data_IF_922616907179
#
_entry.id   IF_922616907179
#
_cell.length_a   1.000
_cell.length_b   1.000
_cell.length_c   1.000
_cell.angle_alpha   90.00
_cell.angle_beta   90.00
_cell.angle_gamma   90.00
#
_symmetry.space_group_name_H-M   'P 1'
#
loop_
_entity.id
_entity.type
_entity.pdbx_description
1 polymer ?
#
# COMPACT_ATOMS: atom_id res chain seq x y z
N UNK A 1 53.85 -4.60 42.86
CA UNK A 1 53.14 -5.55 42.59
C UNK A 1 52.64 -6.30 41.54
N UNK A 2 52.38 -6.84 40.16
CA UNK A 2 51.29 -6.89 39.48
C UNK A 2 49.91 -7.14 39.84
N UNK A 3 49.12 -6.42 39.02
CA UNK A 3 48.00 -7.54 39.12
C UNK A 3 47.11 -7.22 37.79
N UNK A 4 47.50 -7.97 36.41
CA UNK A 4 46.36 -7.82 35.08
C UNK A 4 45.15 -8.35 36.04
N UNK A 5 44.35 -7.66 35.31
CA UNK A 5 42.75 -8.53 34.60
C UNK A 5 42.76 -8.10 33.43
N UNK A 6 42.27 -9.16 32.35
CA UNK A 6 42.21 -9.15 31.01
C UNK A 6 40.82 -8.70 30.65
N UNK A 7 40.72 -8.62 29.22
CA UNK A 7 39.75 -7.61 28.50
C UNK A 7 38.48 -8.71 28.48
N UNK A 8 37.00 -7.69 28.77
CA UNK A 8 35.92 -8.35 28.54
C UNK A 8 35.63 -8.35 26.97
N UNK A 9 35.64 -9.50 26.45
CA UNK A 9 34.97 -9.33 24.80
C UNK A 9 33.22 -9.24 25.55
N UNK A 10 32.68 -8.17 24.18
CA UNK A 10 31.05 -8.59 24.55
C UNK A 10 30.93 -8.53 22.64
N UNK A 11 29.98 -9.53 22.43
CA UNK A 11 29.87 -9.82 21.21
C UNK A 11 28.77 -8.90 20.63
N UNK A 12 29.21 -8.86 19.13
CA UNK A 12 28.16 -8.01 18.37
C UNK A 12 26.98 -9.32 17.78
N UNK A 13 25.70 -8.60 18.02
CA UNK A 13 24.81 -9.10 17.24
C UNK A 13 24.09 -8.99 16.07
N UNK A 14 24.98 -8.58 15.07
CA UNK A 14 24.10 -8.53 14.07
C UNK A 14 23.26 -9.14 13.47
N UNK A 15 21.83 -8.62 13.48
CA UNK A 15 20.78 -9.60 13.12
C UNK A 15 20.66 -8.91 11.48
N UNK A 16 20.91 -10.15 10.94
CA UNK A 16 20.83 -10.30 9.16
C UNK A 16 19.22 -10.80 8.48
N UNK A 17 18.23 -9.74 8.71
CA UNK A 17 17.13 -9.43 7.79
C UNK A 17 17.92 -9.56 6.68
N UNK A 18 17.53 -11.41 5.71
CA UNK A 18 18.00 -11.08 4.59
C UNK A 18 16.52 -10.72 3.62
N UNK A 19 16.32 -9.79 3.13
CA UNK A 19 15.66 -9.26 1.97
C UNK A 19 16.76 -9.20 0.79
N UNK A 20 16.66 -9.72 -0.28
CA UNK A 20 17.91 -10.19 -1.41
C UNK A 20 17.65 -8.49 -2.10
N UNK A 21 18.21 -8.03 -1.78
CA UNK A 21 18.56 -6.61 -2.80
C UNK A 21 19.14 -6.56 -4.15
N UNK A 22 18.68 -6.59 -5.11
CA UNK A 22 19.25 -7.64 -6.42
C UNK A 22 19.84 -5.54 -7.48
N UNK A 23 21.05 -5.73 -6.93
CA UNK A 23 21.65 -4.05 -7.71
C UNK A 23 22.46 -4.76 -9.42
N UNK A 24 21.71 -4.01 -10.10
CA UNK A 24 22.03 -4.63 -11.54
C UNK A 24 23.71 -4.13 -11.89
N UNK A 25 24.69 -3.37 -11.08
CA UNK A 25 25.59 -2.74 -11.44
C UNK A 25 27.15 -3.27 -11.67
N UNK A 26 27.04 -4.79 -11.87
CA UNK A 26 28.42 -5.31 -11.42
C UNK A 26 28.56 -6.69 -12.54
N UNK A 27 27.65 -7.23 -13.13
CA UNK A 27 27.88 -8.51 -13.62
C UNK A 27 28.55 -8.69 -14.81
N UNK A 28 29.40 -7.70 -15.53
CA UNK A 28 30.47 -7.67 -16.14
C UNK A 28 31.67 -7.00 -16.27
N UNK A 29 32.32 -8.54 -15.39
CA UNK A 29 33.79 -9.14 -15.72
C UNK A 29 34.13 -10.54 -15.50
N UNK A 30 34.76 -11.13 -16.04
CA UNK A 30 35.34 -12.62 -16.19
C UNK A 30 33.93 -13.67 -15.96
N UNK A 31 34.25 -13.92 -17.43
CA UNK A 31 34.05 -15.40 -18.18
C UNK A 31 35.79 -15.52 -19.01
N UNK A 32 36.23 -16.42 -18.82
CA UNK A 32 37.20 -17.12 -19.85
C UNK A 32 38.19 -18.51 -18.72
N UNK A 33 38.10 -19.28 -19.15
CA UNK A 33 39.05 -20.47 -18.90
C UNK A 33 39.06 -20.85 -17.27
N UNK A 34 38.55 -22.03 -17.07
CA UNK A 34 39.31 -23.45 -17.37
C UNK A 34 39.21 -24.60 -17.41
N UNK A 35 38.89 -25.64 -18.18
CA UNK A 35 38.30 -26.81 -17.74
C UNK A 35 38.40 -27.69 -16.66
N UNK A 36 37.32 -28.95 -16.20
CA UNK A 36 38.08 -30.23 -16.21
C UNK A 36 38.99 -30.57 -15.07
N UNK A 37 39.02 -31.27 -14.16
CA UNK A 37 39.25 -32.41 -13.66
C UNK A 37 38.31 -32.80 -11.96
N UNK A 38 37.88 -33.99 -12.23
CA UNK A 38 36.55 -34.69 -10.46
C UNK A 38 38.04 -35.27 -9.74
N UNK A 39 37.04 -35.97 -8.45
CA UNK A 39 37.22 -37.25 -7.72
C UNK A 39 36.10 -36.74 -6.49
N UNK A 40 35.51 -38.08 -6.15
CA UNK A 40 34.95 -38.70 -5.23
C UNK A 40 34.60 -38.06 -3.94
N UNK A 41 33.33 -38.62 -3.69
CA UNK A 41 32.67 -39.40 -2.26
C UNK A 41 32.74 -39.01 -1.05
N UNK A 42 31.16 -39.07 -0.84
CA UNK A 42 30.49 -39.40 1.25
C UNK A 42 30.28 -38.84 2.04
N UNK A 43 29.03 -39.48 2.95
CA UNK A 43 27.91 -39.33 3.76
C UNK A 43 27.08 -38.40 3.57
N UNK A 44 25.33 -38.85 4.00
CA UNK A 44 25.38 -39.83 5.03
C UNK A 44 23.73 -39.53 5.53
N UNK A 45 23.27 -40.37 5.68
CA UNK A 45 21.83 -40.68 5.89
C UNK A 45 21.33 -40.61 7.43
N UNK A 46 19.94 -39.91 7.50
CA UNK A 46 19.24 -40.16 9.16
C UNK A 46 18.46 -39.24 9.04
N UNK A 47 17.38 -39.95 8.75
CA UNK A 47 15.84 -39.69 8.26
C UNK A 47 15.08 -40.93 9.09
N UNK A 48 14.51 -39.51 10.10
CA UNK A 48 13.43 -40.83 11.21
C UNK A 48 12.09 -40.05 12.18
N UNK A 49 11.72 -39.11 11.44
CA UNK A 49 10.67 -37.94 11.71
C UNK A 49 9.49 -38.68 11.79
N UNK A 50 8.56 -39.11 12.82
CA UNK A 50 7.39 -39.91 12.68
C UNK A 50 6.31 -39.55 12.40
N UNK A 51 5.58 -40.25 11.49
CA UNK A 51 4.11 -39.74 10.31
C UNK A 51 3.21 -39.40 11.34
N UNK A 52 3.14 -39.58 12.54
CA UNK A 52 2.16 -38.62 13.55
C UNK A 52 2.66 -37.68 13.65
N UNK A 53 3.53 -36.70 13.62
CA UNK A 53 3.95 -35.53 13.55
C UNK A 53 3.89 -34.75 12.02
N UNK A 54 4.17 -35.58 11.20
CA UNK A 54 3.50 -35.26 9.48
C UNK A 54 2.22 -34.90 9.84
N UNK A 55 0.90 -35.68 10.23
CA UNK A 55 -0.27 -35.53 10.15
C UNK A 55 -0.67 -34.70 11.24
N UNK A 56 -0.28 -34.37 12.60
CA UNK A 56 -0.85 -33.33 13.29
C UNK A 56 -0.30 -31.52 12.39
N UNK A 57 0.69 -31.73 11.88
CA UNK A 57 1.01 -30.47 11.70
C UNK A 57 0.01 -30.34 10.04
N UNK A 58 -0.29 -31.72 9.44
CA UNK A 58 -0.97 -31.33 8.33
C UNK A 58 -2.54 -30.52 8.79
N UNK A 59 -3.08 -31.20 9.71
CA UNK A 59 -3.79 -30.68 10.30
C UNK A 59 -4.56 -29.21 10.91
N UNK A 60 -3.39 -28.36 11.30
CA UNK A 60 -3.52 -27.46 11.87
C UNK A 60 -3.18 -26.58 10.30
N UNK A 61 -2.40 -26.59 9.68
CA UNK A 61 -2.07 -26.00 8.25
C UNK A 61 -3.88 -26.44 7.24
N UNK A 62 -4.55 -26.89 7.39
CA UNK A 62 -5.66 -27.21 6.99
C UNK A 62 -6.74 -26.92 7.55
N UNK A 63 -6.61 -26.41 8.61
CA UNK A 63 -7.35 -25.37 9.53
C UNK A 63 -7.23 -24.03 8.87
N UNK A 64 -5.89 -23.67 9.16
CA UNK A 64 -5.58 -22.35 8.56
C UNK A 64 -6.11 -21.92 6.95
N UNK A 65 -5.67 -22.83 5.91
CA UNK A 65 -6.10 -23.09 4.64
C UNK A 65 -7.42 -22.27 4.47
N UNK A 66 -8.46 -23.20 5.33
CA UNK A 66 -10.22 -22.97 5.55
C UNK A 66 -10.26 -22.11 6.02
N UNK A 67 -9.46 -21.49 7.40
CA UNK A 67 -9.72 -19.94 7.83
C UNK A 67 -9.56 -18.89 6.65
N UNK A 68 -8.54 -18.94 5.63
CA UNK A 68 -8.19 -17.75 4.90
C UNK A 68 -8.73 -17.87 3.94
N UNK A 69 -9.34 -19.16 3.40
CA UNK A 69 -10.13 -18.95 2.52
C UNK A 69 -11.76 -18.55 2.46
N UNK A 70 -12.36 -18.67 3.90
CA UNK A 70 -13.67 -18.10 4.41
C UNK A 70 -13.20 -17.23 4.36
N UNK A 71 -11.74 -16.22 4.53
CA UNK A 71 -11.92 -14.56 4.74
C UNK A 71 -11.65 -14.08 3.18
N UNK A 72 -11.67 -14.89 2.63
CA UNK A 72 -11.80 -14.14 1.33
C UNK A 72 -12.93 -14.37 0.45
N UNK A 73 -13.65 -15.38 0.79
CA UNK A 73 -15.09 -15.36 0.43
C UNK A 73 -15.66 -14.64 1.24
N UNK A 74 -15.62 -14.06 2.78
CA UNK A 74 -16.41 -13.04 3.53
C UNK A 74 -16.11 -11.74 2.78
N UNK A 75 -15.01 -11.62 2.06
CA UNK A 75 -14.48 -10.24 1.38
C UNK A 75 -14.97 -10.53 0.17
N UNK A 76 -15.35 -11.24 -0.70
CA UNK A 76 -15.69 -11.18 -1.83
C UNK A 76 -17.42 -10.79 -1.96
N UNK A 77 -17.94 -11.73 -0.54
CA UNK A 77 -19.57 -11.43 -0.50
C UNK A 77 -19.83 -10.14 0.40
N UNK A 78 -19.31 -9.57 0.88
CA UNK A 78 -19.21 -8.21 1.52
C UNK A 78 -18.68 -7.38 0.52
N UNK A 79 -18.01 -7.65 -0.65
CA UNK A 79 -18.01 -6.39 -1.90
C UNK A 79 -19.25 -6.64 -2.84
N UNK A 80 -19.97 -7.69 -2.99
CA UNK A 80 -21.18 -7.49 -3.74
C UNK A 80 -22.51 -7.38 -3.24
N UNK A 81 -22.36 -6.84 -1.59
CA UNK A 81 -23.71 -6.22 -1.38
C UNK A 81 -23.83 -4.50 -0.92
N UNK A 82 -22.76 -4.21 -1.64
CA UNK A 82 -22.91 -2.37 -1.83
C UNK A 82 -22.74 -1.52 -3.29
N UNK A 83 -23.15 -2.12 -4.40
CA UNK A 83 -23.94 -1.66 -5.31
C UNK A 83 -24.55 -1.51 -5.96
N UNK A 84 -25.78 -2.67 -5.51
CA UNK A 84 -27.08 -2.11 -5.80
C UNK A 84 -28.32 -1.77 -4.50
N UNK A 85 -28.57 -0.61 -4.45
CA UNK A 85 -29.88 0.02 -3.93
C UNK A 85 -29.60 0.95 -3.29
N UNK A 86 -29.45 2.04 -3.63
CA UNK A 86 -29.77 3.73 -3.20
C UNK A 86 -31.24 3.84 -3.48
N UNK A 87 -32.42 3.94 -2.69
CA UNK A 87 -33.61 4.75 -3.51
C UNK A 87 -33.61 5.90 -3.34
N UNK A 88 -33.88 6.60 -4.77
CA UNK A 88 -33.90 7.72 -5.04
C UNK A 88 -34.80 8.61 -4.27
N UNK A 89 -34.19 10.33 -4.24
CA UNK A 89 -35.23 10.98 -3.40
C UNK A 89 -37.05 11.13 -3.30
N UNK A 90 -37.53 10.98 -2.48
CA UNK A 90 -39.17 11.42 -2.41
C UNK A 90 -39.80 12.23 -3.18
N UNK A 91 -41.05 11.77 -4.73
CA UNK A 91 -41.27 13.06 -4.62
C UNK A 91 -42.25 13.89 -4.18
N UNK A 92 -42.22 15.06 -3.99
CA UNK A 92 -43.00 16.04 -3.44
C UNK A 92 -44.48 16.19 -3.19
N UNK A 93 -45.04 15.96 -2.37
CA UNK A 93 -47.22 15.62 -2.86
C UNK A 93 -47.47 17.28 -3.49
N UNK A 94 -47.77 17.45 -4.33
CA UNK A 94 -49.13 18.27 -4.40
C UNK A 94 -49.98 18.41 -3.98
N UNK A 95 -50.62 19.51 -3.48
CA UNK A 95 -51.78 19.97 -2.85
C UNK A 95 -52.62 18.58 -3.00
N UNK A 96 -54.08 18.31 -1.89
CA UNK A 96 -54.70 18.35 -1.94
C UNK A 96 -56.03 18.65 -0.68
N UNK A 97 -56.68 19.68 -1.41
CA UNK A 97 -57.46 20.02 -0.28
C UNK A 97 -58.63 19.47 -1.21
N UNK A 98 -59.94 19.39 0.32
CA UNK A 98 -60.93 19.25 0.83
C UNK A 98 -62.12 17.84 1.43
N UNK A 99 -62.60 18.11 2.45
CA UNK A 99 -63.90 17.32 2.66
C UNK A 99 -63.81 15.86 2.92
N UNK A 100 -64.43 15.51 4.31
CA UNK A 100 -65.37 15.58 5.11
C UNK A 100 -65.38 15.38 6.25
N UNK A 101 -65.60 16.12 7.53
CA UNK A 101 -67.02 16.08 8.20
C UNK A 101 -66.95 15.04 9.33
N UNK A 102 -67.52 16.12 10.25
CA UNK A 102 -67.78 15.29 11.22
C UNK A 102 -67.06 14.66 12.62
N UNK A 103 -66.64 15.55 13.81
CA UNK A 103 -67.37 15.35 15.12
C UNK A 103 -66.89 15.92 15.77
N UNK A 104 -68.02 16.52 16.90
CA UNK A 104 -67.97 17.27 17.69
C UNK A 104 -67.33 16.78 19.02
N UNK A 105 -66.12 17.80 19.16
CA UNK A 105 -65.03 17.70 20.50
C UNK A 105 -65.28 19.39 20.84
N UNK A 106 -65.61 20.08 22.14
CA UNK A 106 -65.35 21.37 22.29
C UNK A 106 -64.27 21.67 22.72
N UNK A 107 -63.72 22.32 22.40
CA UNK A 107 -61.93 23.02 23.02
C UNK A 107 -62.20 23.65 24.43
N UNK A 108 -61.06 23.23 25.11
CA UNK A 108 -61.03 23.62 26.39
C UNK A 108 -61.46 25.45 26.41
N UNK A 109 -61.52 26.21 27.20
CA UNK A 109 -61.09 27.21 26.62
C UNK A 109 -60.01 27.77 27.50
N UNK A 110 -59.17 28.37 26.53
CA UNK A 110 -58.18 29.44 26.87
C UNK A 110 -58.44 30.60 27.77
N UNK A 111 -57.10 31.05 28.87
CA UNK A 111 -57.10 32.01 29.63
C UNK A 111 -57.04 33.36 29.39
N UNK A 112 -57.59 34.63 29.56
CA UNK A 112 -57.50 35.48 28.37
C UNK A 112 -56.34 35.81 28.44
N UNK A 113 -56.05 36.57 27.43
CA UNK A 113 -54.57 37.06 27.26
C UNK A 113 -54.24 38.47 28.28
N UNK A 114 -53.32 37.86 29.34
CA UNK A 114 -52.47 39.03 30.32
C UNK A 114 -52.00 39.77 29.51
N UNK A 115 -51.56 41.21 29.55
CA UNK A 115 -50.55 42.25 29.40
C UNK A 115 -49.84 42.47 28.14
N UNK A 116 -50.11 43.46 27.51
CA UNK A 116 -49.30 44.03 26.72
C UNK A 116 -47.96 44.10 26.65
N UNK A 117 -47.58 43.61 26.04
CA UNK A 117 -46.10 43.43 25.78
C UNK A 117 -45.65 44.82 25.28
N UNK A 118 -45.25 46.07 25.83
CA UNK A 118 -44.41 46.82 25.03
C UNK A 118 -43.72 46.43 23.46
N UNK A 119 -43.78 47.41 22.22
CA UNK A 119 -43.12 47.01 21.33
C UNK A 119 -41.73 47.09 21.73
N UNK A 120 -40.87 45.78 21.37
CA UNK A 120 -39.63 45.78 21.16
C UNK A 120 -39.23 46.98 20.15
N UNK A 121 -37.83 47.90 20.95
CA UNK A 121 -37.04 48.52 19.99
C UNK A 121 -36.96 47.91 18.35
N UNK A 122 -37.03 48.74 17.17
CA UNK A 122 -36.65 47.94 15.84
C UNK A 122 -35.06 47.58 16.20
N UNK A 123 -34.63 46.26 15.63
CA UNK A 123 -33.79 45.55 15.92
C UNK A 123 -33.20 46.23 14.47
N UNK A 124 -31.76 47.05 14.45
CA UNK A 124 -31.32 47.06 13.84
C UNK A 124 -30.23 45.98 13.03
N UNK A 125 -30.90 45.74 12.17
CA UNK A 125 -30.53 44.17 11.33
C UNK A 125 -29.38 45.77 10.49
N UNK A 126 -28.12 45.58 11.39
CA UNK A 126 -26.84 45.70 10.83
C UNK A 126 -26.80 44.47 9.91
N UNK A 127 -26.78 45.27 8.56
CA UNK A 127 -26.13 44.24 7.58
C UNK A 127 -24.95 43.96 7.20
N UNK A 128 -25.50 42.39 8.41
CA UNK A 128 -24.46 41.59 8.13
C UNK A 128 -24.13 41.32 6.55
N UNK A 129 -23.07 42.12 6.01
CA UNK A 129 -22.51 41.60 4.54
C UNK A 129 -22.14 40.08 5.06
N UNK A 130 -22.54 39.67 3.93
CA UNK A 130 -22.25 38.21 3.25
C UNK A 130 -21.05 37.87 3.54
N UNK A 131 -20.24 36.97 4.06
CA UNK A 131 -18.70 36.45 4.36
C UNK A 131 -18.20 36.90 3.11
N UNK A 132 -16.96 37.31 2.90
CA UNK A 132 -15.83 37.75 1.84
C UNK A 132 -15.94 36.11 1.25
N UNK A 133 -16.39 36.72 -0.33
CA UNK A 133 -15.73 34.93 -0.69
C UNK A 133 -14.24 34.64 -0.71
N UNK A 134 -14.62 33.44 -0.67
CA UNK A 134 -13.05 32.96 -0.07
C UNK A 134 -12.06 33.32 -1.61
N UNK A 135 -10.51 33.66 -1.11
CA UNK A 135 -9.81 34.09 -1.68
C UNK A 135 -9.44 32.50 -2.80
N UNK A 136 -8.80 32.99 -3.89
CA UNK A 136 -8.09 31.91 -4.38
C UNK A 136 -7.40 30.91 -3.99
N UNK A 137 -7.64 29.51 -3.84
CA UNK A 137 -6.64 28.83 -3.54
C UNK A 137 -4.86 28.90 -4.35
N UNK A 138 -4.18 28.49 -3.74
CA UNK A 138 -3.14 29.28 -4.50
C UNK A 138 -1.87 27.65 -5.56
N UNK A 139 -2.84 27.13 -6.11
CA UNK A 139 -2.64 25.78 -6.52
C UNK A 139 -2.41 25.93 -8.30
N UNK A 140 -1.45 25.02 -8.98
CA UNK A 140 -0.98 25.41 -10.40
C UNK A 140 -0.75 23.91 -10.71
N UNK A 141 -0.86 23.64 -11.87
CA UNK A 141 -0.43 22.26 -12.33
C UNK A 141 0.59 22.12 -12.26
N UNK A 142 1.26 21.16 -12.58
CA UNK A 142 2.97 20.79 -12.39
C UNK A 142 3.12 21.16 -13.94
N UNK A 143 4.38 21.26 -14.26
CA UNK A 143 4.88 21.13 -15.66
C UNK A 143 4.90 20.01 -16.59
N UNK A 144 5.43 19.26 -15.30
CA UNK A 144 5.73 17.81 -15.49
C UNK A 144 5.52 16.61 -14.07
N UNK A 145 4.81 15.50 -14.54
CA UNK A 145 4.92 14.92 -13.58
C UNK A 145 5.79 14.02 -12.93
N UNK A 146 6.61 13.67 -14.12
CA UNK A 146 8.16 12.06 -13.88
C UNK A 146 9.16 13.95 -13.77
N UNK A 147 10.14 13.29 -12.85
CA UNK A 147 11.60 13.77 -13.58
C UNK A 147 12.31 13.93 -14.74
N UNK A 148 13.54 14.29 -14.98
CA UNK A 148 14.04 13.84 -16.55
C UNK A 148 14.52 12.67 -16.44
N UNK A 149 14.82 12.23 -15.19
CA UNK A 149 15.56 10.69 -15.08
C UNK A 149 14.66 9.84 -14.95
N UNK A 150 13.41 10.15 -14.38
CA UNK A 150 11.99 8.71 -14.35
C UNK A 150 11.88 9.01 -16.13
N UNK A 151 11.68 10.51 -16.35
CA UNK A 151 10.96 10.21 -18.30
C UNK A 151 11.64 9.12 -19.07
N UNK A 152 13.03 9.68 -18.61
CA UNK A 152 14.14 8.60 -19.21
C UNK A 152 14.28 7.36 -19.58
N UNK A 153 13.80 6.97 -18.16
CA UNK A 153 14.04 5.03 -18.06
C UNK A 153 12.45 4.67 -18.23
N UNK A 154 11.31 6.03 -17.99
CA UNK A 154 9.91 5.43 -18.27
C UNK A 154 9.94 4.49 -20.27
N UNK A 155 10.41 5.71 -20.86
CA UNK A 155 10.29 4.95 -22.18
C UNK A 155 10.82 3.57 -22.27
N UNK A 156 12.27 2.89 -22.02
CA UNK A 156 13.08 1.44 -22.02
C UNK A 156 11.62 0.62 -21.10
N UNK A 157 11.76 0.75 -19.93
CA UNK A 157 10.56 0.31 -19.18
C UNK A 157 9.49 0.02 -20.05
N UNK A 158 8.67 1.02 -20.74
CA UNK A 158 7.47 0.69 -21.02
C UNK A 158 7.73 -0.40 -22.28
N UNK A 159 8.82 -0.26 -22.71
CA UNK A 159 8.99 -1.00 -24.12
C UNK A 159 9.42 -2.76 -23.42
N UNK A 160 10.26 -2.63 -22.20
CA UNK A 160 10.23 -4.02 -21.70
C UNK A 160 8.94 -4.55 -21.83
N UNK A 161 8.16 -3.66 -20.75
CA UNK A 161 6.81 -4.50 -20.20
C UNK A 161 5.74 -4.72 -21.43
N UNK A 162 5.68 -4.08 -22.42
CA UNK A 162 4.60 -3.43 -23.21
C UNK A 162 3.61 -5.11 -23.38
N UNK A 163 2.35 -5.34 -23.18
CA UNK A 163 1.75 -6.09 -23.84
C UNK A 163 1.52 -7.38 -22.75
N UNK A 164 2.34 -7.33 -21.37
CA UNK A 164 2.23 -7.85 -20.45
C UNK A 164 1.83 -7.49 -19.03
N UNK A 165 2.11 -6.40 -18.86
CA UNK A 165 2.32 -5.40 -17.39
C UNK A 165 1.62 -4.08 -17.61
N UNK A 166 0.91 -3.74 -16.46
CA UNK A 166 0.71 -2.11 -16.39
C UNK A 166 1.57 -1.47 -15.49
N UNK A 167 2.03 -0.24 -15.83
CA UNK A 167 2.82 0.56 -15.37
C UNK A 167 2.27 1.85 -14.59
N UNK A 168 2.11 1.81 -13.43
CA UNK A 168 1.71 3.17 -12.88
C UNK A 168 3.21 3.83 -12.14
N UNK A 169 2.70 5.15 -11.96
CA UNK A 169 3.81 6.13 -12.20
C UNK A 169 3.83 6.81 -10.70
N UNK A 170 4.38 7.17 -9.87
CA UNK A 170 4.39 8.30 -8.70
C UNK A 170 3.68 7.71 -7.67
N UNK A 171 3.01 6.20 -7.35
CA UNK A 171 2.09 6.13 -6.98
C UNK A 171 2.60 6.46 -4.97
N UNK A 172 1.27 6.90 -4.60
CA UNK A 172 1.86 6.40 -3.23
C UNK A 172 1.87 5.49 -2.32
N UNK A 173 3.01 4.87 -1.59
CA UNK A 173 3.07 3.78 -1.32
C UNK A 173 2.15 3.21 -0.23
N UNK A 174 0.79 4.16 0.05
CA UNK A 174 -0.03 4.02 0.95
C UNK A 174 -1.52 3.79 -0.04
N UNK A 175 -1.05 3.88 -1.47
CA UNK A 175 -2.11 3.23 -2.19
C UNK A 175 -1.75 1.64 -2.75
N UNK A 176 -0.42 0.82 -2.13
CA UNK A 176 0.29 -0.13 -2.54
C UNK A 176 0.35 -1.09 -2.41
N UNK A 177 0.01 -0.67 -0.82
CA UNK A 177 0.33 -1.42 0.56
C UNK A 177 -1.54 -1.36 1.69
N UNK A 178 -1.87 -2.34 1.87
CA UNK A 178 -2.43 -2.13 3.29
C UNK A 178 -1.96 -2.37 4.59
N UNK A 179 -2.61 -1.63 5.30
CA UNK A 179 -2.16 -1.86 7.00
C UNK A 179 -3.09 -3.07 7.56
N UNK A 180 -3.38 -4.02 8.35
CA UNK A 180 -3.65 -4.54 9.20
C UNK A 180 -4.55 -3.87 10.25
N UNK A 181 -5.47 -4.10 11.05
CA UNK A 181 -6.18 -3.58 11.98
C UNK A 181 -7.48 -3.37 11.97
N UNK A 182 -8.27 -2.77 13.04
CA UNK A 182 -9.00 -1.93 12.88
C UNK A 182 -8.76 -0.37 13.18
N UNK A 183 -9.95 0.37 12.31
CA UNK A 183 -9.87 1.88 12.54
C UNK A 183 -8.60 2.25 13.04
N UNK A 184 -8.46 2.66 14.13
CA UNK A 184 -7.38 3.46 14.63
C UNK A 184 -5.87 2.56 14.49
N UNK A 185 -5.81 1.92 14.38
CA UNK A 185 -4.50 0.59 13.75
C UNK A 185 -3.85 1.26 12.35
N UNK A 186 -5.14 1.04 12.08
CA UNK A 186 -4.70 1.35 10.25
C UNK A 186 -4.69 2.70 10.12
N UNK A 187 -5.36 3.65 10.70
CA UNK A 187 -4.88 5.19 10.21
C UNK A 187 -3.54 5.38 11.15
N UNK A 188 -2.78 4.60 12.00
CA UNK A 188 -1.85 5.26 12.27
C UNK A 188 -0.47 4.30 11.62
N UNK A 189 -1.06 3.39 10.72
CA UNK A 189 0.36 2.74 9.97
C UNK A 189 -0.31 3.72 9.06
N UNK A 190 -1.21 3.85 7.96
CA UNK A 190 -1.84 4.79 7.23
C UNK A 190 -0.62 6.23 7.13
N UNK A 191 -0.48 6.86 8.04
CA UNK A 191 -0.31 7.99 8.93
C UNK A 191 1.53 7.91 8.97
N UNK A 192 2.19 6.75 8.56
CA UNK A 192 3.33 7.09 8.22
C UNK A 192 3.88 6.19 6.61
N UNK A 193 2.73 6.05 6.29
CA UNK A 193 3.33 5.45 4.68
C UNK A 193 2.92 6.46 3.92
N UNK A 194 1.57 7.61 4.23
CA UNK A 194 0.54 8.09 2.98
C UNK A 194 1.74 9.35 2.36
N UNK A 195 3.46 10.14 3.33
CA UNK A 195 3.95 10.98 2.58
C UNK A 195 5.01 10.18 1.44
N UNK A 196 4.77 8.62 1.76
CA UNK A 196 6.03 8.08 0.47
C UNK A 196 5.43 7.68 -0.50
N UNK A 197 5.96 7.81 -1.67
CA UNK A 197 5.53 7.32 -3.12
C UNK A 197 6.73 6.76 -3.66
N UNK A 198 6.46 5.93 -4.60
CA UNK A 198 7.74 5.10 -5.30
C UNK A 198 7.34 5.42 -6.71
N UNK A 199 8.43 5.14 -7.80
CA UNK A 199 8.44 6.02 -8.42
C UNK A 199 7.54 5.11 -9.98
N UNK A 200 7.74 4.08 -10.31
CA UNK A 200 6.90 2.72 -10.59
C UNK A 200 6.59 1.67 -10.25
N UNK A 201 4.96 1.36 -10.13
CA UNK A 201 4.72 0.18 -9.71
C UNK A 201 4.20 -0.60 -11.42
N UNK A 202 4.97 -2.04 -11.14
CA UNK A 202 4.03 -2.90 -12.54
C UNK A 202 3.49 -3.51 -11.85
N UNK A 203 2.08 -3.96 -12.45
CA UNK A 203 1.01 -4.54 -12.12
C UNK A 203 0.24 -5.34 -12.73
N UNK A 204 -0.34 -6.61 -12.92
CA UNK A 204 -1.08 -7.52 -13.10
C UNK A 204 -2.23 -6.61 -14.23
N UNK A 205 -2.16 -7.00 -15.32
CA UNK A 205 -2.98 -6.10 -16.47
C UNK A 205 -4.67 -5.78 -16.38
N UNK A 206 -5.09 -6.68 -15.60
CA UNK A 206 -6.78 -7.18 -15.55
C UNK A 206 -7.16 -6.86 -14.55
N UNK A 207 -6.42 -7.19 -12.96
CA UNK A 207 -7.07 -6.29 -11.48
C UNK A 207 -6.10 -5.72 -11.06
N UNK A 208 -4.86 -4.69 -11.46
CA UNK A 208 -3.99 -3.80 -11.56
C UNK A 208 -3.45 -4.57 -10.14
N UNK A 209 -3.62 -5.49 -9.48
CA UNK A 209 -2.65 -6.36 -8.31
C UNK A 209 -0.96 -5.80 -8.60
N UNK A 210 -0.35 -4.64 -7.39
CA UNK A 210 1.07 -4.92 -7.72
C UNK A 210 1.47 -6.20 -7.71
N UNK A 211 2.51 -6.12 -8.54
CA UNK A 211 3.75 -7.03 -8.70
C UNK A 211 4.99 -7.08 -8.65
N UNK A 212 5.29 -5.66 -8.93
CA UNK A 212 7.08 -5.08 -8.42
C UNK A 212 6.50 -4.04 -8.47
N UNK A 213 7.94 -3.41 -7.32
CA UNK A 213 8.09 -1.51 -7.22
C UNK A 213 9.33 -1.76 -7.84
N UNK A 214 9.60 -0.33 -8.65
CA UNK A 214 10.64 0.22 -9.17
C UNK A 214 11.10 1.62 -8.81
N UNK A 215 12.62 1.64 -8.07
CA UNK A 215 13.27 2.63 -7.63
C UNK A 215 14.25 3.13 -8.73
N UNK A 216 14.43 4.54 -8.99
CA UNK A 216 15.36 4.77 -9.15
C UNK A 216 16.28 5.50 -7.96
N UNK A 217 17.94 5.33 -8.43
CA UNK A 217 18.79 5.80 -7.31
C UNK A 217 19.39 6.81 -8.14
N UNK A 218 19.60 7.76 -7.78
CA UNK A 218 20.62 8.74 -8.45
C UNK A 218 21.99 9.38 -8.02
N UNK A 219 22.53 9.40 -8.51
CA UNK A 219 23.73 8.98 -8.29
C UNK A 219 24.72 9.80 -7.19
N UNK A 220 23.77 10.97 -6.79
CA UNK A 220 24.21 11.91 -5.86
C UNK A 220 22.85 11.53 -5.12
N UNK A 221 23.69 11.18 -3.93
CA UNK A 221 22.75 11.64 -2.10
C UNK A 221 23.73 10.38 -1.26
N UNK A 222 24.56 10.56 -0.63
CA UNK A 222 24.52 9.46 0.68
C UNK A 222 24.36 10.94 1.97
N UNK A 223 22.93 11.29 2.30
CA UNK A 223 22.43 11.39 3.31
C UNK A 223 21.88 10.60 4.21
N UNK A 224 22.75 10.43 5.50
CA UNK A 224 21.97 9.62 6.50
C UNK A 224 20.32 9.65 6.83
N UNK A 225 19.62 10.52 6.61
CA UNK A 225 18.01 10.82 6.78
C UNK A 225 17.46 9.85 5.41
N UNK A 226 18.23 9.90 4.30
CA UNK A 226 17.40 8.94 3.03
C UNK A 226 17.71 7.46 3.44
N UNK A 227 18.61 7.20 4.01
CA UNK A 227 19.31 5.82 4.05
C UNK A 227 17.96 5.50 5.38
N UNK A 228 17.38 5.65 6.49
CA UNK A 228 16.35 5.53 7.03
C UNK A 228 14.94 5.43 6.44
N UNK A 229 14.40 6.14 5.55
CA UNK A 229 13.68 6.10 5.08
C UNK A 229 13.53 5.09 3.39
N UNK A 230 14.52 5.22 3.18
CA UNK A 230 14.52 4.18 2.13
C UNK A 230 14.93 2.55 3.21
N UNK A 231 15.06 2.49 4.27
CA UNK A 231 15.13 0.85 4.78
C UNK A 231 13.96 1.29 5.21
N UNK A 232 13.59 1.94 5.59
CA UNK A 232 11.89 1.84 6.17
C UNK A 232 10.74 1.70 4.65
N UNK A 233 11.06 1.84 3.77
CA UNK A 233 10.23 1.55 2.48
C UNK A 233 10.37 -0.03 2.39
N UNK A 234 11.98 -0.55 2.46
CA UNK A 234 11.83 -1.67 1.90
C UNK A 234 11.47 -2.64 3.09
N UNK A 235 11.09 -2.65 4.57
CA UNK A 235 10.83 -3.24 4.85
C UNK A 235 9.29 -3.37 4.77
N UNK A 236 8.44 -2.02 4.92
CA UNK A 236 7.01 -1.90 3.94
C UNK A 236 6.40 -3.34 3.14
N UNK A 237 7.74 -2.96 1.88
CA UNK A 237 7.33 -3.49 0.85
C UNK A 237 7.57 -4.93 0.95
N UNK A 238 8.78 -5.12 1.83
CA UNK A 238 8.85 -6.67 1.99
C UNK A 238 7.95 -7.84 2.97
N UNK A 239 7.44 -6.43 4.30
CA UNK A 239 5.96 -7.66 4.77
C UNK A 239 5.36 -7.52 3.91
N UNK A 240 4.67 -6.55 2.78
CA UNK A 240 3.88 -6.93 1.72
C UNK A 240 3.86 -7.71 0.96
N UNK A 241 4.91 -8.61 0.92
CA UNK A 241 5.36 -9.47 0.08
C UNK A 241 5.76 -9.24 -1.50
N UNK A 242 5.87 -7.97 -1.51
CA UNK A 242 6.43 -7.05 -2.90
C UNK A 242 7.88 -6.75 -3.06
N UNK A 243 8.21 -7.81 -3.91
CA UNK A 243 9.60 -7.17 -4.48
C UNK A 243 9.89 -5.94 -5.00
N UNK A 244 10.96 -5.17 -4.68
CA UNK A 244 11.79 -3.96 -4.67
C UNK A 244 12.83 -4.12 -6.21
N UNK A 245 12.81 -3.42 -6.97
CA UNK A 245 13.76 -3.23 -8.44
C UNK A 245 14.60 -1.89 -8.07
N UNK A 246 15.74 -1.53 -7.44
CA UNK A 246 16.28 -0.76 -7.82
C UNK A 246 17.14 -0.82 -8.98
N UNK A 247 17.46 0.43 -9.41
CA UNK A 247 18.02 1.02 -10.69
C UNK A 247 18.76 1.96 -10.87
N UNK A 248 19.82 1.86 -10.96
CA UNK A 248 20.74 3.03 -11.24
C UNK A 248 20.14 4.25 -12.20
N UNK A 249 20.87 5.62 -12.24
CA UNK A 249 20.57 5.90 -13.35
C UNK A 249 21.84 6.00 -14.09
N UNK A 250 21.17 5.92 -15.81
CA UNK A 250 22.18 5.28 -16.43
C UNK A 250 21.55 6.37 -17.86
N UNK A 251 22.79 6.26 -18.98
CA UNK A 251 22.18 6.79 -19.87
C UNK A 251 21.12 5.98 -21.05
N UNK A 252 21.83 4.77 -21.15
CA UNK A 252 20.80 3.61 -21.64
C UNK A 252 20.55 3.01 -21.02
N UNK A 253 19.44 2.23 -21.19
CA UNK A 253 18.73 0.85 -20.51
C UNK A 253 18.38 0.03 -21.69
N UNK A 254 18.97 -1.27 -21.76
CA UNK A 254 18.62 -2.57 -22.63
C UNK A 254 16.90 -2.77 -21.92
N UNK A 255 16.06 -2.71 -23.34
CA UNK A 255 14.53 -3.60 -22.67
C UNK A 255 14.28 -4.66 -22.08
N UNK A 256 15.56 -4.95 -22.88
CA UNK A 256 15.49 -6.76 -22.86
C UNK A 256 16.09 -7.49 -21.71
N UNK A 257 16.84 -6.37 -20.99
CA UNK A 257 17.46 -6.75 -19.61
C UNK A 257 16.38 -6.82 -18.85
N UNK A 258 16.06 -5.18 -19.12
CA UNK A 258 14.78 -5.19 -17.82
C UNK A 258 13.85 -6.03 -17.51
N UNK A 259 13.26 -6.92 -18.87
CA UNK A 259 12.06 -7.77 -19.02
C UNK A 259 12.58 -8.54 -18.41
N UNK A 260 13.66 -9.00 -18.55
CA UNK A 260 13.95 -10.29 -18.20
C UNK A 260 14.43 -10.56 -16.65
N UNK A 261 14.81 -8.77 -16.26
CA UNK A 261 14.66 -8.87 -14.91
C UNK A 261 13.39 -8.78 -13.90
N UNK A 262 12.58 -8.26 -14.68
CA UNK A 262 11.28 -8.03 -14.03
C UNK A 262 10.76 -9.34 -14.14
N UNK A 263 10.56 -9.75 -14.70
CA UNK A 263 9.75 -11.44 -14.53
C UNK A 263 10.53 -12.73 -14.09
N UNK A 264 11.48 -12.46 -13.92
CA UNK A 264 12.70 -13.27 -12.38
C UNK A 264 12.06 -12.90 -11.59
N UNK A 265 12.20 -11.07 -11.16
CA UNK A 265 11.72 -10.66 -9.80
C UNK A 265 10.08 -11.75 -9.41
N UNK A 266 9.30 -10.89 -10.57
CA UNK A 266 8.11 -11.24 -10.42
C UNK A 266 7.65 -12.85 -9.84
N UNK A 267 8.36 -13.88 -11.13
CA UNK A 267 8.29 -15.69 -10.89
C UNK A 267 8.75 -15.88 -9.73
N UNK A 268 10.22 -15.08 -9.17
CA UNK A 268 10.08 -15.81 -7.58
C UNK A 268 9.56 -15.24 -6.61
N UNK A 269 8.84 -14.26 -6.73
CA UNK A 269 7.93 -13.84 -5.67
C UNK A 269 6.80 -14.46 -5.40
N UNK A 270 6.36 -15.43 -7.07
CA UNK A 270 5.24 -16.29 -6.86
C UNK A 270 5.52 -17.50 -6.29
N UNK A 271 6.70 -18.20 -6.29
CA UNK A 271 7.53 -19.37 -5.76
C UNK A 271 7.58 -19.49 -4.69
N UNK A 272 7.29 -19.76 -3.70
CA UNK A 272 7.55 -19.65 -2.17
C UNK A 272 8.82 -20.79 -1.77
N UNK A 273 10.01 -19.72 -1.38
CA UNK A 273 11.28 -20.71 -0.92
C UNK A 273 10.72 -22.07 -0.10
N UNK A 274 11.07 -23.17 -1.16
CA UNK A 274 11.10 -24.59 -1.01
C UNK A 274 12.46 -24.48 -0.25
N UNK A 275 12.08 -24.81 1.56
CA UNK A 275 13.09 -24.75 2.51
C UNK A 275 13.72 -26.38 2.63
N UNK A 276 14.77 -26.48 1.68
CA UNK A 276 15.42 -27.55 2.13
C UNK A 276 15.68 -27.85 3.54
#
# INVERSE_FOLDING_TARGET
MVHERGPVRRSGAQSTLGGRVVNIGSQMARRRHKRYRGDTQDRGDDGGGSLIDALAELTVWLLRLIAAGLARAVRWAWGRMFVHSLPGPPPVPAGQARRDAHDRVSPPQLPPPSSRLAPLPPLSHSAESAPPAPAPLPYRRAARLLSRGEWAFWHPLYHAVKGEYRIFCKVRLADVVGAPGQYRQERRWFRKIRAYHVDFVICEPRTTAPLLIIELDDRSHKRPQRRDRDLFKEQVLAAAGLPILRVQAQQAYDPTELRTTIDRLIGNAERPARRS
#
